data_IF_359787093741
#
_entry.id   IF_359787093741
#
_cell.length_a   1.000
_cell.length_b   1.000
_cell.length_c   1.000
_cell.angle_alpha   90.00
_cell.angle_beta   90.00
_cell.angle_gamma   90.00
#
_symmetry.space_group_name_H-M   'P 1'
#
loop_
_entity.id
_entity.type
_entity.pdbx_description
1 polymer ?
#
# COMPACT_ATOMS: atom_id res chain seq x y z
N UNK A 1 -18.34 -6.08 -7.01
CA UNK A 1 -17.74 -4.68 -7.83
C UNK A 1 -16.47 -4.61 -6.41
N UNK A 2 -15.50 -3.91 -6.62
CA UNK A 2 -14.37 -3.61 -5.41
C UNK A 2 -14.31 -1.95 -5.63
N UNK A 3 -13.91 -1.90 -4.00
CA UNK A 3 -13.41 -0.37 -3.53
C UNK A 3 -11.85 -0.74 -2.94
N UNK A 4 -11.36 0.39 -3.50
CA UNK A 4 -9.83 0.80 -2.93
C UNK A 4 -10.16 1.79 -2.11
N UNK A 5 -9.91 2.06 -0.84
CA UNK A 5 -10.54 3.17 0.22
C UNK A 5 -8.87 3.67 0.69
N UNK A 6 -7.74 3.43 0.04
CA UNK A 6 -6.46 3.91 0.45
C UNK A 6 -5.97 4.27 -1.42
N UNK A 7 -5.59 5.22 -1.20
CA UNK A 7 -4.47 5.80 -1.99
C UNK A 7 -3.18 6.26 -1.65
N UNK A 8 -2.26 6.35 -2.67
CA UNK A 8 -0.90 6.22 -2.31
C UNK A 8 -0.26 7.87 -2.96
N UNK A 9 -0.46 8.91 -2.23
CA UNK A 9 -0.33 10.17 -2.20
C UNK A 9 0.71 11.02 -1.12
N UNK A 10 1.06 9.83 -0.54
CA UNK A 10 2.92 10.21 0.07
C UNK A 10 3.64 9.67 -0.72
N UNK A 11 4.82 10.91 -1.31
CA UNK A 11 5.82 10.84 -2.00
C UNK A 11 7.06 10.27 -0.93
N UNK A 12 7.59 9.03 -1.03
CA UNK A 12 9.13 8.83 -0.56
C UNK A 12 10.21 9.13 -1.62
N UNK A 13 11.43 9.64 -0.82
CA UNK A 13 12.58 10.04 -1.81
C UNK A 13 13.28 8.61 -0.90
N UNK A 14 14.62 8.59 -2.41
CA UNK A 14 15.94 7.72 -2.12
C UNK A 14 16.48 8.57 -2.41
N UNK A 15 18.09 8.42 -2.49
CA UNK A 15 19.80 7.93 -2.98
C UNK A 15 20.65 6.84 -3.49
N UNK A 16 20.65 7.18 -4.84
CA UNK A 16 21.61 5.77 -5.77
C UNK A 16 22.48 5.51 -4.21
N UNK A 17 22.63 4.29 -4.61
CA UNK A 17 23.63 3.19 -3.81
C UNK A 17 25.24 3.72 -3.92
N UNK A 18 25.68 4.49 -5.04
CA UNK A 18 26.92 4.97 -5.26
C UNK A 18 27.34 6.24 -4.50
N UNK A 19 26.33 7.57 -3.91
CA UNK A 19 26.69 8.36 -3.37
C UNK A 19 26.78 8.66 -1.88
N UNK A 20 27.68 9.24 -1.48
CA UNK A 20 28.37 9.47 -0.03
C UNK A 20 26.91 9.88 0.83
N UNK A 21 26.61 10.09 2.03
CA UNK A 21 25.69 10.32 2.68
C UNK A 21 26.01 12.09 2.51
N UNK A 22 25.06 13.23 2.90
CA UNK A 22 25.09 14.20 3.05
C UNK A 22 24.35 15.26 1.58
N UNK A 23 24.80 16.57 1.02
CA UNK A 23 24.30 16.83 -0.17
C UNK A 23 22.48 17.11 -0.25
N UNK A 24 21.66 17.28 0.94
CA UNK A 24 20.01 17.24 1.09
C UNK A 24 19.71 15.88 0.40
N UNK A 25 18.25 16.37 0.21
CA UNK A 25 16.95 15.00 0.41
C UNK A 25 17.19 14.59 -1.23
N UNK A 26 17.21 13.24 -1.55
CA UNK A 26 16.69 12.36 -2.40
C UNK A 26 15.97 12.80 -3.52
N UNK A 27 15.75 12.54 -4.73
CA UNK A 27 14.77 12.52 -5.50
C UNK A 27 13.31 11.45 -5.31
N UNK A 28 12.03 11.77 -5.33
CA UNK A 28 11.38 10.71 -5.38
C UNK A 28 11.65 9.54 -6.41
N UNK A 29 11.12 8.39 -5.08
CA UNK A 29 11.55 7.06 -5.71
C UNK A 29 10.36 6.18 -5.85
N UNK A 30 9.16 6.54 -5.31
CA UNK A 30 8.07 5.69 -5.01
C UNK A 30 6.59 6.53 -4.43
N UNK A 31 5.51 5.83 -4.04
CA UNK A 31 4.66 6.02 -2.98
C UNK A 31 3.98 5.61 -2.28
N UNK A 32 3.69 5.88 -1.05
CA UNK A 32 2.71 5.05 0.04
C UNK A 32 1.76 5.74 0.89
N UNK A 33 0.75 5.05 1.24
CA UNK A 33 -0.81 5.32 1.91
C UNK A 33 -0.10 5.04 3.20
N UNK A 34 -0.27 5.65 4.11
CA UNK A 34 -0.35 5.53 5.42
C UNK A 34 -1.70 5.12 5.90
N UNK A 35 -1.54 3.86 6.92
CA UNK A 35 -2.73 3.05 7.24
C UNK A 35 -2.34 2.97 8.56
N UNK A 36 -3.58 2.78 9.27
CA UNK A 36 -3.38 2.84 11.13
C UNK A 36 -4.07 1.48 11.05
N UNK A 37 -4.11 0.76 12.16
CA UNK A 37 -4.48 -0.48 12.91
C UNK A 37 -5.87 0.08 12.76
N UNK A 38 -6.83 -1.34 12.26
CA UNK A 38 -8.53 -1.36 11.74
C UNK A 38 -8.77 -0.22 10.63
N UNK A 39 -8.22 0.32 9.89
CA UNK A 39 -8.48 0.81 8.92
C UNK A 39 -8.86 -0.32 7.70
N UNK A 40 -10.25 0.10 7.13
CA UNK A 40 -10.37 -0.80 5.88
C UNK A 40 -10.09 -0.44 4.56
N UNK A 41 -9.21 -0.98 4.17
CA UNK A 41 -8.59 -1.04 2.77
C UNK A 41 -9.54 -1.07 1.54
N UNK A 42 -9.77 -2.29 1.48
CA UNK A 42 -10.53 -2.54 0.07
C UNK A 42 -12.50 -2.99 0.65
N UNK A 43 -13.04 -2.95 0.07
CA UNK A 43 -14.44 -3.25 0.24
C UNK A 43 -14.79 -3.93 -1.38
N UNK A 44 -15.91 -4.62 -1.18
CA UNK A 44 -16.32 -5.47 -1.95
C UNK A 44 -18.00 -5.70 -1.95
N UNK A 45 -18.00 -6.25 -2.86
CA UNK A 45 -19.95 -6.00 -3.00
C UNK A 45 -20.35 -6.93 -4.53
N UNK A 46 -21.43 -7.69 -4.26
CA UNK A 46 -21.96 -8.64 -5.59
C UNK A 46 -20.95 -10.15 -5.92
N UNK A 47 -20.55 -10.55 -4.93
CA UNK A 47 -19.83 -11.30 -4.31
C UNK A 47 -20.63 -12.53 -3.28
N UNK A 48 -19.97 -13.48 -3.51
CA UNK A 48 -20.43 -14.63 -2.15
C UNK A 48 -19.97 -14.76 -0.86
N UNK A 49 -19.94 -14.91 0.51
CA UNK A 49 -19.23 -14.59 1.31
C UNK A 49 -17.88 -15.79 0.95
N UNK A 50 -18.03 -16.99 0.84
CA UNK A 50 -16.89 -17.41 0.62
C UNK A 50 -15.93 -17.08 -0.52
N UNK A 51 -16.31 -16.52 -1.24
CA UNK A 51 -15.22 -15.77 -2.11
C UNK A 51 -14.62 -14.51 -2.24
N UNK A 52 -15.68 -13.24 -1.13
CA UNK A 52 -15.20 -12.97 -0.81
C UNK A 52 -13.70 -12.53 0.79
N UNK A 53 -14.18 -14.13 1.36
CA UNK A 53 -13.32 -14.15 2.14
C UNK A 53 -11.80 -14.71 1.71
N UNK A 54 -12.14 -15.78 0.51
CA UNK A 54 -10.99 -16.41 -0.45
C UNK A 54 -9.67 -15.34 -0.36
N UNK A 55 -10.94 -14.21 -1.07
CA UNK A 55 -10.42 -13.15 -1.91
C UNK A 55 -9.34 -12.39 -0.95
N UNK A 56 -10.20 -11.77 -0.13
CA UNK A 56 -9.45 -11.24 1.25
C UNK A 56 -8.05 -11.62 2.00
N UNK A 57 -8.17 -13.28 2.16
CA UNK A 57 -7.16 -13.92 2.75
C UNK A 57 -6.01 -13.90 1.41
N UNK A 58 -6.21 -14.03 0.48
CA UNK A 58 -5.21 -13.65 -0.57
C UNK A 58 -4.51 -12.64 -0.66
N UNK A 59 -5.36 -11.48 -1.00
CA UNK A 59 -4.81 -10.05 -0.30
C UNK A 59 -4.24 -9.57 0.99
N UNK A 60 -4.41 -10.40 1.88
CA UNK A 60 -3.68 -9.66 2.91
C UNK A 60 -2.47 -10.60 3.02
N UNK A 61 -2.33 -11.58 2.25
CA UNK A 61 -0.66 -11.98 2.02
C UNK A 61 0.25 -11.17 0.91
N UNK A 62 -0.25 -9.99 0.40
CA UNK A 62 0.13 -9.41 -0.07
C UNK A 62 0.32 -8.08 0.40
N UNK A 63 0.05 -7.92 1.41
CA UNK A 63 -0.16 -6.95 2.66
C UNK A 63 1.83 -6.75 3.14
N UNK A 64 2.11 -5.59 3.50
CA UNK A 64 3.26 -5.75 4.46
C UNK A 64 2.94 -6.69 5.88
N UNK A 65 3.59 -7.42 6.25
CA UNK A 65 3.29 -7.77 7.58
C UNK A 65 3.48 -6.67 8.94
#
# INVERSE_FOLDING_TARGET
KIWVRVLADIPITGKPTEVRMGRGKGNPTGWIARVSTGQILFEMDGVSLSNARQAATLAAHKLCS
#
